data_IF_764676406779
#
_entry.id   IF_764676406779
#
_cell.length_a   1.000
_cell.length_b   1.000
_cell.length_c   1.000
_cell.angle_alpha   90.00
_cell.angle_beta   90.00
_cell.angle_gamma   90.00
#
_symmetry.space_group_name_H-M   'P 1'
#
loop_
_entity.id
_entity.type
_entity.pdbx_description
1 polymer ?
#
# COMPACT_ATOMS: atom_id res chain seq x y z
N UNK A 1 -37.00 27.46 -64.49
CA UNK A 1 -36.02 28.24 -63.66
C UNK A 1 -36.09 27.00 -62.43
N UNK A 2 -34.97 25.90 -62.26
CA UNK A 2 -34.74 24.92 -61.98
C UNK A 2 -33.47 24.91 -61.34
N UNK A 3 -32.58 25.82 -60.02
CA UNK A 3 -31.67 25.76 -59.56
C UNK A 3 -31.85 25.88 -58.46
N UNK A 4 -33.08 26.00 -57.93
CA UNK A 4 -32.36 26.06 -56.55
C UNK A 4 -32.50 24.31 -55.56
N UNK A 5 -32.47 22.82 -56.28
CA UNK A 5 -32.67 21.58 -55.49
C UNK A 5 -30.80 21.59 -55.46
N UNK A 6 -30.42 21.79 -56.10
CA UNK A 6 -28.90 21.28 -55.92
C UNK A 6 -27.92 22.59 -55.13
N UNK A 7 -27.94 24.39 -54.40
CA UNK A 7 -27.56 24.25 -54.11
C UNK A 7 -27.60 23.94 -52.13
N UNK A 8 -28.83 23.23 -52.01
CA UNK A 8 -29.35 23.33 -50.89
C UNK A 8 -28.96 21.38 -50.25
N UNK A 9 -28.53 20.89 -51.55
CA UNK A 9 -28.16 19.41 -51.11
C UNK A 9 -26.40 19.18 -50.96
N UNK A 10 -26.24 20.52 -51.71
CA UNK A 10 -24.07 20.46 -51.34
C UNK A 10 -23.84 21.04 -49.97
N UNK A 11 -25.02 21.84 -49.35
CA UNK A 11 -24.81 22.64 -47.85
C UNK A 11 -25.23 21.46 -46.99
N UNK A 12 -25.87 20.52 -47.09
CA UNK A 12 -26.55 19.13 -46.61
C UNK A 12 -24.89 18.63 -46.23
N UNK A 13 -24.26 18.36 -47.69
CA UNK A 13 -23.43 17.49 -47.61
C UNK A 13 -21.81 18.19 -47.06
N UNK A 14 -21.50 19.53 -47.12
CA UNK A 14 -20.71 20.43 -46.19
C UNK A 14 -21.00 20.50 -44.62
N UNK A 15 -22.05 20.13 -44.29
CA UNK A 15 -22.59 19.94 -43.16
C UNK A 15 -21.92 18.60 -42.43
N UNK A 16 -22.33 17.26 -42.94
CA UNK A 16 -22.03 15.88 -42.80
C UNK A 16 -20.42 16.16 -43.07
N UNK A 17 -19.60 16.44 -43.51
CA UNK A 17 -18.55 16.15 -43.39
C UNK A 17 -17.78 17.21 -42.12
N UNK A 18 -18.08 18.27 -42.36
CA UNK A 18 -17.96 19.33 -41.07
C UNK A 18 -18.10 18.47 -39.64
N UNK A 19 -18.83 17.42 -39.60
CA UNK A 19 -19.72 16.55 -38.15
C UNK A 19 -18.29 15.55 -38.26
N UNK A 20 -18.31 15.17 -39.80
CA UNK A 20 -17.12 14.25 -39.79
C UNK A 20 -15.40 14.41 -39.25
N UNK A 21 -15.63 15.72 -39.41
CA UNK A 21 -13.97 16.22 -39.12
C UNK A 21 -13.99 16.37 -37.69
N UNK A 22 -15.23 17.38 -37.09
CA UNK A 22 -15.42 16.68 -35.61
C UNK A 22 -15.52 15.53 -35.09
N UNK A 23 -15.94 14.44 -35.35
CA UNK A 23 -16.13 13.04 -35.16
C UNK A 23 -14.40 12.41 -34.89
N UNK A 24 -13.61 13.04 -36.21
CA UNK A 24 -12.31 12.63 -36.28
C UNK A 24 -11.32 13.29 -35.22
N UNK A 25 -11.48 14.92 -35.25
CA UNK A 25 -10.80 15.06 -34.11
C UNK A 25 -11.40 14.97 -32.34
N UNK A 26 -12.17 15.03 -32.64
CA UNK A 26 -12.50 13.80 -31.06
C UNK A 26 -11.63 12.68 -30.75
N UNK A 27 -11.58 12.04 -31.74
CA UNK A 27 -10.96 10.30 -31.92
C UNK A 27 -9.95 10.55 -31.66
N UNK A 28 -8.69 11.86 -32.67
CA UNK A 28 -7.35 11.71 -32.39
C UNK A 28 -7.32 12.48 -31.02
N UNK A 29 -7.94 13.39 -30.59
CA UNK A 29 -7.89 14.04 -28.72
C UNK A 29 -8.26 12.68 -27.79
N UNK A 30 -8.64 11.80 -27.76
CA UNK A 30 -8.70 10.70 -27.27
C UNK A 30 -7.89 9.84 -26.84
N UNK A 31 -7.30 9.48 -28.34
CA UNK A 31 -6.37 8.87 -28.39
C UNK A 31 -5.00 9.48 -27.82
N UNK A 32 -4.24 11.12 -28.13
CA UNK A 32 -3.20 11.83 -27.29
C UNK A 32 -4.02 11.45 -25.64
N UNK A 33 -4.81 11.55 -25.12
CA UNK A 33 -5.18 11.92 -23.85
C UNK A 33 -4.56 10.54 -23.47
N UNK A 34 -4.73 9.04 -24.18
CA UNK A 34 -4.57 8.28 -23.75
C UNK A 34 -2.73 7.58 -23.86
N UNK A 35 -2.48 8.00 -24.99
CA UNK A 35 -0.85 8.01 -25.15
C UNK A 35 -0.34 8.68 -23.82
N UNK A 36 -0.87 10.09 -23.30
CA UNK A 36 0.08 10.81 -22.17
C UNK A 36 -0.40 10.11 -21.17
N UNK A 37 -1.43 9.64 -20.82
CA UNK A 37 -1.50 8.75 -20.13
C UNK A 37 -1.05 7.25 -19.79
N UNK A 38 -1.16 6.76 -20.18
CA UNK A 38 -0.11 5.32 -20.54
C UNK A 38 1.73 5.38 -20.65
N UNK A 39 2.13 7.18 -20.80
CA UNK A 39 3.66 7.77 -20.57
C UNK A 39 4.05 7.85 -19.14
N UNK A 40 2.75 8.69 -18.93
CA UNK A 40 3.06 9.15 -17.12
C UNK A 40 2.80 7.59 -16.63
N UNK A 41 1.82 6.76 -16.89
CA UNK A 41 2.13 5.56 -16.23
C UNK A 41 3.14 4.92 -15.94
N UNK A 42 3.52 4.80 -17.10
CA UNK A 42 4.89 4.20 -17.20
C UNK A 42 6.11 4.47 -16.47
N UNK A 43 5.76 5.88 -16.52
CA UNK A 43 7.48 6.91 -15.82
C UNK A 43 7.39 7.23 -14.35
N UNK A 44 6.18 6.61 -13.86
CA UNK A 44 5.24 6.77 -11.97
C UNK A 44 6.10 4.90 -12.30
N UNK A 45 6.04 3.68 -12.51
CA UNK A 45 6.67 2.14 -12.75
C UNK A 45 8.14 2.61 -12.51
N UNK A 46 8.84 3.11 -13.50
CA UNK A 46 9.79 3.38 -13.49
C UNK A 46 10.55 4.00 -12.25
N UNK A 47 10.08 4.94 -12.14
CA UNK A 47 10.50 5.80 -10.87
C UNK A 47 10.38 4.91 -9.63
N UNK A 48 8.96 4.00 -9.23
CA UNK A 48 8.68 3.35 -8.46
C UNK A 48 9.97 2.19 -8.13
N UNK A 49 10.62 2.00 -9.31
CA UNK A 49 11.63 0.88 -9.38
C UNK A 49 12.83 1.21 -8.62
N UNK A 50 13.29 2.36 -8.96
CA UNK A 50 14.42 3.00 -9.08
C UNK A 50 14.25 3.08 -7.01
N UNK A 51 13.08 3.95 -6.86
CA UNK A 51 13.24 4.15 -5.27
C UNK A 51 13.23 2.86 -4.51
N UNK A 52 12.55 1.82 -5.42
CA UNK A 52 12.97 0.54 -4.76
C UNK A 52 14.38 -0.25 -4.38
N UNK A 53 14.63 0.16 -5.63
CA UNK A 53 15.99 -0.24 -5.44
C UNK A 53 17.35 0.59 -5.08
N UNK A 54 17.29 1.64 -4.61
CA UNK A 54 18.21 2.10 -3.66
C UNK A 54 17.54 2.54 -2.23
N UNK A 55 16.40 1.86 -2.04
CA UNK A 55 16.02 1.41 -0.29
C UNK A 55 16.66 0.01 -0.29
N UNK A 56 16.81 -0.78 -1.41
CA UNK A 56 17.44 -1.93 -0.91
C UNK A 56 18.91 -2.15 -0.87
N UNK A 57 19.17 -1.28 -1.44
CA UNK A 57 20.83 -0.27 -1.37
C UNK A 57 21.25 0.04 0.14
N UNK A 58 20.55 1.22 0.43
CA UNK A 58 20.41 1.60 1.39
C UNK A 58 20.57 0.42 2.99
N UNK A 59 19.06 -0.74 2.95
CA UNK A 59 19.07 -1.74 3.98
C UNK A 59 20.44 -2.66 4.02
N UNK A 60 21.45 -2.51 3.23
CA UNK A 60 22.45 -3.39 3.82
C UNK A 60 23.43 -2.46 4.38
N UNK A 61 23.74 -1.26 3.83
CA UNK A 61 24.86 -0.90 4.47
C UNK A 61 24.45 0.06 5.83
N UNK A 62 23.86 -0.45 6.73
CA UNK A 62 23.31 -0.49 8.44
C UNK A 62 24.27 -1.68 9.04
N UNK A 63 24.67 -2.26 8.96
CA UNK A 63 25.24 -3.50 9.49
C UNK A 63 27.00 -3.67 9.28
N UNK A 64 27.35 -2.69 9.85
CA UNK A 64 28.99 -2.57 10.12
C UNK A 64 28.85 -2.28 11.83
N UNK A 65 28.95 -3.07 12.80
CA UNK A 65 29.48 -3.77 13.75
C UNK A 65 28.48 -4.81 14.70
N UNK A 66 29.40 -6.24 14.93
CA UNK A 66 29.31 -6.98 15.74
C UNK A 66 28.25 -7.12 17.06
N UNK A 67 27.70 -8.32 17.18
CA UNK A 67 28.39 -9.46 17.24
C UNK A 67 27.46 -10.13 16.93
N UNK A 68 27.96 -11.65 16.87
CA UNK A 68 27.59 -12.83 16.30
C UNK A 68 26.23 -13.84 16.96
N UNK A 69 25.48 -14.38 15.92
CA UNK A 69 24.90 -15.87 16.51
C UNK A 69 24.13 -16.76 15.24
N UNK A 70 24.86 -17.00 14.13
CA UNK A 70 24.38 -18.50 12.95
C UNK A 70 23.30 -18.32 12.60
N UNK A 71 23.47 -17.67 11.57
CA UNK A 71 22.05 -18.22 10.11
C UNK A 71 21.56 -19.68 10.54
N UNK A 72 20.46 -20.11 10.80
CA UNK A 72 20.16 -21.64 10.45
C UNK A 72 19.14 -21.57 9.33
N UNK A 73 19.35 -21.63 7.89
CA UNK A 73 18.26 -22.28 6.80
C UNK A 73 17.51 -23.41 7.57
N UNK A 74 16.25 -23.36 7.07
CA UNK A 74 15.77 -24.57 6.97
C UNK A 74 13.93 -24.08 6.23
N UNK A 75 14.08 -24.30 5.36
CA UNK A 75 12.77 -24.83 4.50
C UNK A 75 12.41 -26.25 5.54
N UNK A 76 11.12 -26.14 6.06
CA UNK A 76 10.84 -27.27 6.23
C UNK A 76 9.13 -27.25 6.40
N UNK A 77 8.85 -28.37 5.39
CA UNK A 77 7.33 -28.54 5.01
C UNK A 77 6.45 -28.63 6.85
N UNK A 78 5.01 -27.86 6.72
CA UNK A 78 4.13 -28.01 7.33
C UNK A 78 3.02 -28.99 7.33
N UNK A 79 3.87 -29.74 8.11
CA UNK A 79 3.47 -31.60 8.64
C UNK A 79 2.33 -31.52 9.23
N UNK A 80 1.24 -31.37 8.79
CA UNK A 80 -0.45 -31.37 9.53
C UNK A 80 0.17 -33.10 10.29
N UNK A 81 -0.19 -32.49 11.75
CA UNK A 81 -0.25 -33.76 12.75
C UNK A 81 -1.65 -33.06 13.74
N UNK A 82 -3.03 -33.70 13.44
CA UNK A 82 -4.31 -33.61 13.73
C UNK A 82 -3.68 -33.90 15.63
N UNK A 83 -4.83 -32.86 15.94
CA UNK A 83 -5.53 -33.01 16.96
C UNK A 83 -5.52 -34.17 18.86
N UNK A 84 -5.06 -33.33 19.60
CA UNK A 84 -6.20 -33.39 20.72
C UNK A 84 -5.05 -32.39 22.06
N UNK A 85 -5.70 -31.56 22.36
CA UNK A 85 -5.61 -30.71 23.50
C UNK A 85 -6.04 -29.08 23.06
N UNK A 86 -7.38 -29.24 23.10
CA UNK A 86 -8.21 -27.89 23.26
C UNK A 86 -8.08 -28.12 24.81
N UNK A 87 -7.60 -27.09 25.85
CA UNK A 87 -7.55 -26.33 26.70
C UNK A 87 -5.92 -25.87 27.57
N UNK A 88 -5.51 -24.60 26.71
CA UNK A 88 -5.30 -23.74 27.93
C UNK A 88 -4.63 -21.97 26.79
N UNK A 89 -5.36 -21.60 25.92
CA UNK A 89 -5.63 -20.61 25.76
C UNK A 89 -5.04 -19.72 26.84
N UNK A 90 -4.21 -19.33 26.71
CA UNK A 90 -3.40 -18.97 27.89
C UNK A 90 -3.85 -17.56 28.71
N UNK A 91 -4.14 -16.99 29.52
CA UNK A 91 -4.74 -15.86 30.65
C UNK A 91 -2.93 -14.86 30.23
N UNK A 92 -1.86 -15.38 30.29
CA UNK A 92 -1.13 -14.93 30.31
C UNK A 92 -0.66 -13.82 29.29
N UNK A 93 -1.33 -14.75 28.03
CA UNK A 93 -0.75 -13.67 26.91
C UNK A 93 -1.66 -11.78 26.50
N UNK A 94 -3.19 -12.07 27.52
CA UNK A 94 -3.93 -11.01 27.16
C UNK A 94 -3.17 -10.59 28.55
N UNK A 95 -3.15 -11.26 29.52
CA UNK A 95 -2.46 -10.19 31.05
C UNK A 95 -1.26 -9.45 30.78
N UNK A 96 -0.27 -9.65 29.52
CA UNK A 96 0.82 -9.56 29.08
C UNK A 96 0.78 -8.29 27.99
N UNK A 97 -0.45 -8.53 27.13
CA UNK A 97 -0.98 -7.81 26.06
C UNK A 97 -0.90 -5.93 27.09
N UNK A 98 -2.11 -6.57 28.28
CA UNK A 98 -2.60 -5.40 28.72
C UNK A 98 -1.54 -4.21 29.74
N UNK A 99 -0.49 -5.23 30.04
CA UNK A 99 0.11 -4.85 30.98
C UNK A 99 1.07 -4.03 30.19
N UNK A 100 2.07 -4.84 28.93
CA UNK A 100 2.37 -3.69 27.66
C UNK A 100 1.99 -2.62 27.57
N UNK A 101 0.70 -2.20 27.30
CA UNK A 101 -0.33 -1.32 26.88
C UNK A 101 -0.28 -0.25 27.83
N UNK A 102 -0.13 -0.67 29.15
CA UNK A 102 -0.30 0.39 30.05
C UNK A 102 1.00 1.04 30.05
N UNK A 103 2.08 0.14 30.17
CA UNK A 103 3.84 0.59 29.83
C UNK A 103 3.82 1.56 28.63
N UNK A 104 3.50 1.44 27.50
CA UNK A 104 3.84 2.01 26.27
C UNK A 104 2.74 3.66 26.45
N UNK A 105 1.52 3.46 27.07
CA UNK A 105 0.85 4.47 27.42
C UNK A 105 1.39 5.47 28.31
N UNK A 106 2.08 5.00 29.55
CA UNK A 106 2.80 5.38 30.54
C UNK A 106 4.25 6.23 29.69
N UNK A 107 4.71 5.47 28.89
CA UNK A 107 5.82 5.91 28.05
C UNK A 107 5.64 7.38 27.32
N UNK A 108 4.28 7.58 26.40
CA UNK A 108 3.74 8.26 25.46
C UNK A 108 3.61 9.23 26.30
N UNK A 109 2.83 9.58 27.62
CA UNK A 109 2.57 10.31 29.08
C UNK A 109 3.71 11.29 28.43
N UNK A 110 4.97 10.55 29.21
CA UNK A 110 6.14 11.15 29.37
C UNK A 110 7.50 11.53 28.45
N UNK A 111 6.67 10.77 27.33
CA UNK A 111 8.07 11.41 26.01
C UNK A 111 7.21 12.34 25.61
N UNK A 112 5.49 13.00 25.89
CA UNK A 112 5.13 13.69 24.48
C UNK A 112 4.47 12.83 23.49
N UNK A 113 4.87 11.64 23.34
CA UNK A 113 4.47 11.61 22.19
C UNK A 113 3.38 11.87 21.23
N UNK A 114 3.52 12.21 20.21
CA UNK A 114 2.40 12.88 19.03
C UNK A 114 1.38 11.80 18.90
N UNK A 115 0.56 11.72 18.53
CA UNK A 115 -0.78 10.77 18.49
C UNK A 115 -0.56 9.83 17.26
N UNK A 116 -0.14 10.85 15.84
CA UNK A 116 0.21 10.08 14.84
C UNK A 116 1.91 9.53 14.75
N UNK A 117 2.29 9.36 15.71
CA UNK A 117 3.55 8.74 16.06
C UNK A 117 3.78 7.74 16.72
N UNK A 118 3.01 6.98 17.39
CA UNK A 118 2.80 6.36 18.24
C UNK A 118 2.72 4.57 17.96
N UNK A 119 1.85 4.56 16.88
CA UNK A 119 2.28 3.34 15.82
C UNK A 119 3.61 2.72 16.31
N UNK A 120 4.43 3.95 15.33
CA UNK A 120 5.78 3.89 14.45
C UNK A 120 6.43 3.30 16.30
N UNK A 121 6.35 4.37 17.02
CA UNK A 121 7.55 4.28 18.56
C UNK A 121 6.72 3.04 19.09
N UNK A 122 5.79 2.44 19.39
CA UNK A 122 5.26 0.90 19.73
C UNK A 122 5.86 -0.09 19.38
N UNK A 123 6.01 0.21 17.75
CA UNK A 123 6.30 -0.83 16.82
C UNK A 123 7.75 -1.39 17.26
N UNK A 124 8.81 -0.05 17.64
CA UNK A 124 10.06 -0.78 18.09
C UNK A 124 10.28 -1.66 19.42
N UNK A 125 9.22 -1.91 20.14
CA UNK A 125 9.56 -2.88 21.48
C UNK A 125 8.40 -3.83 20.81
N UNK A 126 8.33 -4.31 19.56
CA UNK A 126 7.77 -5.36 19.12
C UNK A 126 8.75 -6.49 19.17
N UNK A 127 8.50 -7.60 19.84
CA UNK A 127 9.66 -8.74 19.00
C UNK A 127 8.89 -9.75 18.86
N UNK A 128 9.56 -11.22 18.48
CA UNK A 128 8.93 -12.35 18.21
C UNK A 128 7.93 -12.17 17.26
N UNK A 129 6.65 -13.18 17.95
CA UNK A 129 5.29 -13.40 16.91
C UNK A 129 4.55 -11.88 16.47
N UNK A 130 5.27 -10.27 17.63
CA UNK A 130 3.89 -9.78 17.72
C UNK A 130 4.62 -8.41 16.64
N UNK A 131 6.19 -8.64 16.43
CA UNK A 131 6.74 -7.84 15.09
C UNK A 131 5.96 -9.17 13.92
N UNK A 132 5.88 -10.04 14.04
CA UNK A 132 5.54 -10.82 12.61
C UNK A 132 3.86 -9.89 12.09
N UNK A 133 3.43 -10.19 13.09
CA UNK A 133 2.18 -9.82 12.87
C UNK A 133 1.91 -7.87 12.56
N UNK A 134 2.84 -7.22 13.38
CA UNK A 134 2.68 -5.59 13.06
C UNK A 134 3.03 -5.61 11.40
N UNK A 135 3.92 -6.29 10.99
CA UNK A 135 4.90 -6.69 9.46
C UNK A 135 3.39 -7.21 8.61
N UNK A 136 2.73 -8.16 8.63
CA UNK A 136 1.46 -8.26 8.46
C UNK A 136 -0.23 -7.36 8.29
N UNK A 137 -0.10 -7.04 9.55
CA UNK A 137 -1.09 -6.07 9.50
C UNK A 137 -0.62 -4.70 8.41
N UNK A 138 0.72 -4.48 8.79
CA UNK A 138 0.99 -2.92 7.67
C UNK A 138 1.33 -3.42 6.15
N UNK A 139 0.67 -4.64 5.68
CA UNK A 139 1.25 -5.43 4.70
C UNK A 139 -0.22 -5.34 3.85
N UNK A 140 -1.46 -5.95 5.10
CA UNK A 140 -2.62 -6.10 4.37
C UNK A 140 -3.51 -4.76 4.30
N UNK A 141 -2.98 -3.67 5.01
CA UNK A 141 -3.18 -2.30 5.08
C UNK A 141 -3.63 -1.63 3.47
N UNK A 142 -4.67 -1.61 2.94
CA UNK A 142 -4.90 -1.35 1.47
C UNK A 142 -4.60 0.60 1.47
N UNK A 143 -4.23 1.09 2.59
CA UNK A 143 -4.16 2.56 2.91
C UNK A 143 -2.77 2.44 3.14
N UNK A 144 -2.39 3.98 2.25
CA UNK A 144 -0.55 4.25 2.22
C UNK A 144 -0.53 5.23 4.00
N UNK A 145 -1.71 5.80 4.37
CA UNK A 145 -1.56 6.20 6.20
C UNK A 145 -0.89 5.33 6.46
N UNK A 146 -0.37 5.59 7.55
CA UNK A 146 -0.22 5.22 9.00
C UNK A 146 -1.48 4.92 9.84
N UNK A 147 -1.75 3.49 10.65
CA UNK A 147 -2.82 3.40 11.49
C UNK A 147 -2.59 4.49 12.32
N UNK A 148 -3.98 5.00 12.64
CA UNK A 148 -4.09 5.67 14.06
C UNK A 148 -4.14 4.56 15.12
N UNK A 149 -3.65 5.04 15.94
CA UNK A 149 -3.03 4.47 17.19
C UNK A 149 -4.38 3.56 18.04
N UNK A 150 -5.51 4.73 17.44
CA UNK A 150 -6.63 3.90 18.34
C UNK A 150 -7.00 2.44 17.52
N UNK A 151 -6.79 2.35 15.82
CA UNK A 151 -7.29 1.61 15.16
C UNK A 151 -5.81 0.45 15.33
N UNK A 152 -5.05 0.54 15.25
CA UNK A 152 -4.12 -0.44 15.96
C UNK A 152 -4.17 -0.88 17.20
N UNK A 153 -4.69 -0.77 18.22
CA UNK A 153 -5.10 -1.46 19.35
C UNK A 153 -6.62 -2.29 18.98
N UNK A 154 -7.54 -1.80 18.06
CA UNK A 154 -8.73 -2.40 17.86
C UNK A 154 -7.81 -4.00 17.33
N UNK A 155 -7.02 -3.64 16.19
CA UNK A 155 -6.35 -4.45 15.11
C UNK A 155 -5.26 -5.43 16.10
N UNK A 156 -4.85 -5.36 17.36
CA UNK A 156 -4.19 -5.90 18.25
C UNK A 156 -5.51 -6.64 19.37
N UNK A 157 -6.43 -6.58 19.58
CA UNK A 157 -7.31 -7.22 20.26
C UNK A 157 -8.24 -7.96 19.48
N UNK A 158 -8.33 -8.23 18.39
CA UNK A 158 -8.74 -9.25 17.63
C UNK A 158 -8.69 -10.59 17.59
#
# INVERSE_FOLDING_TARGET
>A
MTVTRSKNQDKSVEEIDDRLAQIQNQLTKLMEGMTSMNDRNSQKEKALYEIKETIGQLGIKGKEKELGRAESSMHRECSVKSQHEIRHKDNHSNSDLRTWLYKVDQFFAMEEVAFNQRVRVASIHLEGEAIAWHRLYMWSRSCVANPSWKEYILALNE
#
